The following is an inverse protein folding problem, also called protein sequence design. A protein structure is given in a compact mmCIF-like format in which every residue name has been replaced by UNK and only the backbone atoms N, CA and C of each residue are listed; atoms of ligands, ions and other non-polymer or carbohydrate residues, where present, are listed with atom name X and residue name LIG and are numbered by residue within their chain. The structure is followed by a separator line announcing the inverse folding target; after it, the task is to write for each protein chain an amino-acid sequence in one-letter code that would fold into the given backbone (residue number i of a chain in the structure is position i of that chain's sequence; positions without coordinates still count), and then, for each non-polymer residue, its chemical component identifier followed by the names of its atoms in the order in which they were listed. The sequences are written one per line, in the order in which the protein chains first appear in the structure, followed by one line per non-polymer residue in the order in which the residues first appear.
data_IF_597695048156
#
_entry.id   IF_597695048156
#
_cell.length_a   1.000
_cell.length_b   1.000
_cell.length_c   1.000
_cell.angle_alpha   90.00
_cell.angle_beta   90.00
_cell.angle_gamma   90.00
#
_symmetry.space_group_name_H-M   'P 1'
#
loop_
_entity.id
_entity.type
_entity.pdbx_description
1 polymer ?
#
# COMPACT_ATOMS: atom_id res chain seq x y z
N UNK A 1 0.92 20.47 -14.64
CA UNK A 1 -0.30 21.32 -13.48
C UNK A 1 -1.19 20.04 -13.23
N UNK A 2 -1.23 19.47 -12.01
CA UNK A 2 -2.50 18.84 -11.58
C UNK A 2 -3.53 19.27 -11.14
N UNK A 3 -4.33 19.01 -12.05
CA UNK A 3 -6.15 19.01 -11.77
C UNK A 3 -6.83 19.04 -10.95
N UNK A 4 -6.80 19.95 -9.99
CA UNK A 4 -7.36 19.97 -8.53
C UNK A 4 -8.34 19.54 -8.03
N UNK A 5 -8.95 18.08 -8.88
CA UNK A 5 -10.05 17.90 -8.96
C UNK A 5 -10.07 16.56 -7.91
N UNK A 6 -10.07 15.66 -7.37
CA UNK A 6 -9.76 14.66 -6.43
C UNK A 6 -10.92 13.72 -7.63
N UNK A 7 -10.45 12.93 -7.95
CA UNK A 7 -11.03 11.32 -8.74
C UNK A 7 -12.42 11.46 -8.10
N UNK A 8 -12.17 10.94 -6.50
CA UNK A 8 -13.52 11.52 -6.13
C UNK A 8 -14.56 12.23 -6.27
N UNK A 9 -14.48 13.67 -6.37
CA UNK A 9 -15.39 14.10 -6.74
C UNK A 9 -15.95 14.08 -8.63
N UNK A 10 -14.89 13.91 -9.35
CA UNK A 10 -15.08 13.66 -10.13
C UNK A 10 -16.39 12.00 -10.83
N UNK A 11 -15.76 10.98 -9.90
CA UNK A 11 -16.65 10.26 -9.79
C UNK A 11 -18.00 9.60 -8.93
N UNK A 12 -18.22 10.70 -7.85
CA UNK A 12 -19.38 11.45 -7.64
C UNK A 12 -19.96 12.05 -8.61
N UNK A 13 -19.78 13.02 -9.51
CA UNK A 13 -20.62 13.68 -10.42
C UNK A 13 -21.23 12.58 -11.49
N UNK A 14 -20.17 11.61 -11.68
CA UNK A 14 -20.59 10.91 -12.85
C UNK A 14 -21.78 9.98 -12.41
N UNK A 15 -21.70 9.74 -11.41
CA UNK A 15 -22.84 8.46 -10.52
C UNK A 15 -23.80 9.29 -10.28
N UNK A 16 -24.06 10.26 -10.01
CA UNK A 16 -25.22 11.27 -9.44
C UNK A 16 -25.92 11.60 -10.97
N UNK A 17 -25.37 11.91 -12.03
CA UNK A 17 -26.07 11.64 -13.12
C UNK A 17 -26.32 10.43 -13.64
N UNK A 18 -25.76 9.28 -13.57
CA UNK A 18 -26.23 8.29 -14.05
C UNK A 18 -27.55 8.06 -13.18
N UNK A 19 -27.87 7.99 -11.86
CA UNK A 19 -28.95 8.04 -11.23
C UNK A 19 -29.85 9.18 -10.88
N UNK A 20 -29.98 10.47 -11.75
CA UNK A 20 -30.25 11.23 -12.06
C UNK A 20 -31.55 11.30 -13.46
N UNK A 21 -30.30 10.40 -14.19
CA UNK A 21 -30.78 10.18 -16.02
C UNK A 21 -31.63 8.60 -16.04
N UNK A 22 -31.64 7.97 -14.20
CA UNK A 22 -32.42 6.83 -14.57
C UNK A 22 -33.66 6.89 -14.07
N UNK A 23 -33.58 7.97 -12.84
CA UNK A 23 -34.50 8.40 -11.82
C UNK A 23 -36.07 9.38 -13.51
N UNK A 24 -35.20 9.73 -14.04
CA UNK A 24 -36.12 10.62 -15.15
C UNK A 24 -36.69 9.80 -16.16
N UNK A 25 -35.92 9.06 -16.52
CA UNK A 25 -36.14 8.45 -17.70
C UNK A 25 -37.16 7.19 -17.56
N UNK A 26 -36.92 6.08 -16.69
CA UNK A 26 -37.08 4.94 -15.79
C UNK A 26 -38.22 4.76 -14.92
N UNK A 27 -37.88 5.51 -13.68
CA UNK A 27 -38.70 5.94 -12.56
C UNK A 27 -37.60 5.68 -11.48
N UNK A 28 -38.41 5.61 -10.00
CA UNK A 28 -37.66 5.38 -9.00
C UNK A 28 -36.70 4.04 -9.13
N UNK A 29 -37.86 2.70 -9.25
CA UNK A 29 -37.47 1.58 -9.04
C UNK A 29 -35.96 1.25 -10.00
N UNK A 30 -35.81 1.78 -11.27
CA UNK A 30 -34.81 1.28 -12.22
C UNK A 30 -33.67 2.30 -11.41
N UNK A 31 -33.98 3.24 -11.02
CA UNK A 31 -32.70 4.40 -10.30
C UNK A 31 -32.34 3.16 -8.79
N UNK A 32 -32.74 2.65 -8.45
CA UNK A 32 -32.54 1.99 -7.13
C UNK A 32 -31.58 1.12 -7.67
N UNK A 33 -31.95 -0.07 -8.45
CA UNK A 33 -31.29 -0.80 -9.14
C UNK A 33 -29.55 -0.47 -9.62
N UNK A 34 -29.93 0.79 -9.78
CA UNK A 34 -28.16 1.42 -10.09
C UNK A 34 -27.56 2.01 -9.25
N UNK A 35 -27.99 2.33 -8.22
CA UNK A 35 -27.45 2.35 -6.95
C UNK A 35 -26.81 1.22 -6.31
N UNK A 36 -27.74 0.24 -6.37
CA UNK A 36 -27.38 -1.14 -5.89
C UNK A 36 -26.22 -1.23 -6.47
N UNK A 37 -26.27 -1.68 -7.87
CA UNK A 37 -25.12 -1.73 -8.58
C UNK A 37 -23.65 -1.12 -8.20
N UNK A 38 -23.88 -0.18 -8.26
CA UNK A 38 -22.80 1.01 -7.66
C UNK A 38 -22.34 0.36 -6.25
N UNK A 39 -23.03 -0.05 -5.14
CA UNK A 39 -22.70 -0.49 -4.09
C UNK A 39 -21.99 -1.52 -4.48
N UNK A 40 -22.57 -2.95 -4.76
CA UNK A 40 -22.01 -4.20 -5.13
C UNK A 40 -20.65 -3.91 -6.00
N UNK A 41 -20.75 -2.85 -6.78
CA UNK A 41 -19.21 -2.81 -7.53
C UNK A 41 -18.14 -2.56 -6.35
N UNK A 42 -18.30 -1.51 -5.75
CA UNK A 42 -17.84 -0.51 -5.29
C UNK A 42 -17.14 -1.68 -3.92
N UNK A 43 -17.95 -2.38 -3.70
CA UNK A 43 -17.77 -3.63 -2.40
C UNK A 43 -16.83 -4.90 -3.11
N UNK A 44 -17.10 -5.09 -4.34
CA UNK A 44 -16.49 -6.31 -5.05
C UNK A 44 -14.67 -5.75 -5.46
N UNK A 45 -14.81 -4.42 -6.23
CA UNK A 45 -13.69 -3.39 -6.19
C UNK A 45 -13.01 -3.23 -4.67
N UNK A 46 -13.31 -3.06 -3.43
CA UNK A 46 -12.36 -2.98 -2.14
C UNK A 46 -12.23 -4.38 -1.99
N UNK A 47 -13.07 -5.81 -2.63
CA UNK A 47 -12.64 -7.42 -2.03
C UNK A 47 -11.02 -7.30 -3.00
N UNK A 48 -11.73 -7.03 -4.21
CA UNK A 48 -10.55 -7.38 -5.39
C UNK A 48 -9.55 -6.93 -5.28
N UNK A 49 -9.62 -5.59 -4.95
CA UNK A 49 -8.49 -4.46 -5.08
C UNK A 49 -7.09 -4.73 -3.95
N UNK A 50 -6.39 -6.15 -4.05
CA UNK A 50 -5.57 -6.31 -2.96
C UNK A 50 -4.56 -5.28 -2.99
N UNK A 51 -4.47 -4.22 -1.84
CA UNK A 51 -3.73 -3.61 -1.29
C UNK A 51 -2.18 -4.12 -1.10
N UNK A 52 -1.69 -4.50 -1.73
CA UNK A 52 -0.25 -5.04 -1.50
C UNK A 52 0.47 -4.10 -0.50
N UNK A 53 0.23 -3.67 0.36
CA UNK A 53 0.63 -3.43 1.74
C UNK A 53 2.33 -3.32 2.12
N UNK A 54 2.96 -2.85 1.26
CA UNK A 54 4.33 -3.07 0.95
C UNK A 54 5.38 -1.40 1.62
N UNK A 55 5.74 -2.06 2.60
CA UNK A 55 6.44 -1.42 3.53
C UNK A 55 8.31 -1.28 3.44
N UNK A 56 9.05 -0.60 3.89
CA UNK A 56 10.26 -0.03 3.84
C UNK A 56 10.90 -0.56 5.25
N UNK A 57 11.64 -1.45 5.09
CA UNK A 57 11.95 -1.39 7.07
C UNK A 57 13.54 -1.18 6.71
N UNK A 58 14.01 -0.18 7.89
CA UNK A 58 15.75 0.35 7.85
C UNK A 58 15.86 -0.57 8.97
N UNK A 59 17.05 -1.36 8.90
CA UNK A 59 17.60 -1.95 9.84
C UNK A 59 19.47 -1.30 10.18
N UNK A 60 19.55 -1.25 11.14
CA UNK A 60 20.85 -0.33 11.81
C UNK A 60 21.71 -1.67 12.55
N UNK A 61 22.68 -2.12 11.77
CA UNK A 61 23.50 -2.75 12.37
C UNK A 61 24.84 -2.86 12.33
N UNK A 62 25.88 -3.49 13.24
CA UNK A 62 27.45 -3.06 13.48
C UNK A 62 27.60 -4.62 12.95
N UNK A 63 26.62 -5.10 12.56
CA UNK A 63 27.19 -7.03 11.98
C UNK A 63 26.19 -7.08 10.87
N UNK A 64 26.50 -6.00 9.67
CA UNK A 64 25.68 -6.45 8.63
C UNK A 64 26.03 -8.03 7.36
N UNK A 65 26.58 -8.63 8.00
CA UNK A 65 26.71 -10.01 6.71
C UNK A 65 25.17 -11.11 7.75
N UNK A 66 26.04 -11.03 9.03
CA UNK A 66 24.99 -11.59 9.93
C UNK A 66 23.32 -11.50 9.54
N UNK A 67 23.14 -10.49 9.91
CA UNK A 67 21.58 -10.17 9.15
C UNK A 67 21.08 -10.65 8.16
N UNK A 68 22.14 -10.04 7.00
CA UNK A 68 21.89 -9.98 5.48
C UNK A 68 21.65 -11.64 5.39
N UNK A 69 22.82 -12.27 5.96
CA UNK A 69 22.73 -13.82 5.87
C UNK A 69 20.86 -14.51 6.27
N UNK A 70 20.78 -14.03 7.41
CA UNK A 70 19.14 -14.21 8.43
C UNK A 70 18.66 -13.95 7.47
N UNK A 71 18.25 -12.45 6.72
CA UNK A 71 17.29 -11.95 6.17
C UNK A 71 16.89 -12.41 4.75
N UNK A 72 18.37 -13.25 4.13
CA UNK A 72 17.98 -13.37 2.71
C UNK A 72 17.36 -14.91 3.11
N UNK A 73 18.20 -15.56 4.09
CA UNK A 73 17.64 -17.37 4.26
C UNK A 73 16.27 -17.19 4.22
N UNK A 74 15.42 -16.15 5.36
CA UNK A 74 14.24 -16.76 6.14
C UNK A 74 12.87 -15.40 4.52
N UNK A 75 13.38 -14.73 4.31
CA UNK A 75 12.41 -13.94 3.72
C UNK A 75 12.60 -13.81 1.75
N UNK A 76 14.31 -14.50 1.74
CA UNK A 76 15.00 -13.87 0.02
C UNK A 76 14.37 -12.72 -0.32
N UNK A 77 14.45 -12.02 0.04
CA UNK A 77 14.11 -10.49 -0.15
C UNK A 77 15.57 -9.68 -0.55
N UNK A 78 15.21 -8.84 -1.41
CA UNK A 78 16.55 -8.08 -1.96
C UNK A 78 17.02 -7.08 -0.99
N UNK A 79 18.08 -6.73 -0.68
CA UNK A 79 19.03 -6.02 0.68
C UNK A 79 19.48 -4.47 0.14
N UNK A 80 19.50 -3.74 -0.18
CA UNK A 80 20.30 -2.38 -0.50
C UNK A 80 20.79 -1.87 1.37
N UNK A 81 22.16 -1.66 0.74
CA UNK A 81 23.57 -1.65 1.97
C UNK A 81 24.21 -0.11 1.77
N UNK A 82 23.82 0.67 2.82
CA UNK A 82 24.83 1.71 2.74
C UNK A 82 25.66 1.71 4.05
N UNK A 83 27.03 2.25 3.07
CA UNK A 83 28.21 1.48 4.05
C UNK A 83 28.15 2.99 4.41
N UNK A 84 29.34 2.98 5.64
CA UNK A 84 29.90 4.26 6.84
C UNK A 84 29.01 5.31 7.24
N UNK A 85 28.00 4.40 8.14
CA UNK A 85 27.23 5.14 8.94
C UNK A 85 27.79 5.16 10.34
N UNK A 86 27.81 6.70 10.83
CA UNK A 86 28.42 6.40 12.31
C UNK A 86 27.39 7.00 13.65
N UNK A 87 27.15 6.56 14.14
CA UNK A 87 26.86 6.57 15.76
C UNK A 87 27.34 8.12 16.15
N UNK A 88 25.95 9.31 16.55
CA UNK A 88 26.54 10.51 16.83
C UNK A 88 26.72 10.97 17.95
N UNK A 89 26.18 9.59 19.31
CA UNK A 89 26.43 9.51 20.85
C UNK A 89 27.70 8.75 20.63
N UNK A 90 28.30 7.76 20.14
CA UNK A 90 29.65 6.59 20.57
C UNK A 90 30.79 6.60 19.36
N UNK A 91 30.18 7.33 17.94
CA UNK A 91 31.21 7.50 17.07
C UNK A 91 31.16 5.94 16.54
N UNK A 92 30.44 5.02 16.66
CA UNK A 92 30.65 3.72 16.03
C UNK A 92 30.14 3.72 15.01
N UNK A 93 30.93 3.00 14.13
CA UNK A 93 30.64 2.70 12.34
C UNK A 93 29.31 1.37 12.50
N UNK A 94 28.43 2.24 11.79
CA UNK A 94 27.04 1.29 11.76
C UNK A 94 26.89 1.10 10.27
N UNK A 95 26.38 -0.03 9.50
CA UNK A 95 25.83 0.00 8.73
C UNK A 95 24.35 -0.13 8.31
N UNK A 96 23.67 0.66 7.28
CA UNK A 96 22.28 1.03 7.49
C UNK A 96 21.62 -0.33 6.42
N UNK A 97 20.99 -1.03 6.13
CA UNK A 97 20.22 -2.05 5.50
C UNK A 97 18.77 -1.57 4.87
N UNK A 98 18.64 -1.45 3.75
CA UNK A 98 17.11 -1.35 3.25
C UNK A 98 16.59 -2.92 2.72
N UNK A 99 15.17 -3.00 3.49
CA UNK A 99 14.16 -3.82 2.82
C UNK A 99 13.04 -3.63 2.16
N UNK A 100 12.31 -4.03 1.28
CA UNK A 100 11.43 -3.87 1.04
C UNK A 100 10.22 -5.32 1.30
N UNK A 101 9.69 -5.14 1.97
CA UNK A 101 8.79 -6.74 2.42
C UNK A 101 7.10 -6.26 2.53
N UNK A 102 6.01 -7.03 2.31
CA UNK A 102 5.54 -7.36 2.66
C UNK A 102 4.85 -6.77 3.90
N UNK A 103 3.43 -6.44 4.24
CA UNK A 103 2.99 -6.24 6.33
C UNK A 103 2.83 -7.88 6.66
N UNK A 104 2.45 -8.63 5.78
CA UNK A 104 2.57 -9.94 5.86
C UNK A 104 4.00 -10.72 6.99
N UNK A 105 4.98 -10.12 6.07
CA UNK A 105 6.56 -10.55 6.03
C UNK A 105 6.90 -9.92 7.31
N UNK A 106 6.31 -9.29 8.49
CA UNK A 106 7.09 -8.24 9.13
C UNK A 106 7.32 -9.23 10.48
N UNK A 107 6.24 -9.99 10.93
CA UNK A 107 6.54 -11.63 12.19
C UNK A 107 7.89 -12.02 11.63
N UNK A 108 7.82 -12.55 10.15
CA UNK A 108 9.16 -13.02 10.08
C UNK A 108 10.50 -12.90 9.98
N UNK A 109 10.31 -11.69 9.93
CA UNK A 109 11.45 -10.25 9.61
C UNK A 109 11.91 -10.53 11.07
N UNK A 110 11.08 -10.33 12.07
CA UNK A 110 11.67 -9.73 13.31
C UNK A 110 12.03 -11.46 13.93
N UNK A 111 11.29 -12.16 13.60
CA UNK A 111 12.38 -13.12 14.15
C UNK A 111 13.46 -13.58 13.70
N UNK A 112 14.14 -13.09 12.38
CA UNK A 112 15.46 -13.51 11.73
C UNK A 112 16.36 -12.31 12.34
#
# INVERSE_FOLDING_TARGET
QRTGKSIGTINIAFNSLIIISAAIMYGWPYAFYSVLSLIVNARIMDMTYTRQQKMQVMIITNRPNTVIDSVQNHLRRGITIVHNAEGAYRHDAKTILFTVISRYEMGELEEA
#
